data_IF_052240333019
#
_entry.id   IF_052240333019
#
_cell.length_a   1.000
_cell.length_b   1.000
_cell.length_c   1.000
_cell.angle_alpha   90.00
_cell.angle_beta   90.00
_cell.angle_gamma   90.00
#
_symmetry.space_group_name_H-M   'P 1'
#
loop_
_entity.id
_entity.type
_entity.pdbx_description
1 polymer ?
#
# COMPACT_ATOMS: atom_id res chain seq x y z
N UNK A 1 9.50 0.64 18.95
CA UNK A 1 10.00 1.22 18.00
C UNK A 1 11.52 2.01 19.14
N UNK A 2 13.02 1.93 18.79
CA UNK A 2 14.01 3.17 19.23
C UNK A 2 13.54 4.26 18.57
N UNK A 3 13.92 5.34 19.80
CA UNK A 3 13.70 7.12 19.64
C UNK A 3 15.19 7.14 19.36
N UNK A 4 15.65 8.17 17.97
CA UNK A 4 16.56 9.14 17.56
C UNK A 4 16.02 10.19 17.38
N UNK A 5 16.80 11.37 17.42
CA UNK A 5 16.26 13.04 17.16
C UNK A 5 17.54 13.66 16.46
N UNK A 6 16.91 14.10 15.07
CA UNK A 6 18.48 14.61 14.68
C UNK A 6 18.34 16.25 14.22
N UNK A 7 19.17 16.88 14.06
CA UNK A 7 18.98 18.41 13.44
C UNK A 7 18.33 18.61 12.09
N UNK A 8 18.43 17.62 11.51
CA UNK A 8 17.48 18.00 10.12
C UNK A 8 17.36 16.34 9.19
N UNK A 9 16.81 16.58 8.17
CA UNK A 9 16.40 15.34 7.36
C UNK A 9 18.01 14.77 7.20
N UNK A 10 18.62 15.43 6.49
CA UNK A 10 19.78 15.26 5.72
C UNK A 10 20.68 14.19 6.74
N UNK A 11 20.76 15.07 8.22
CA UNK A 11 21.50 13.71 9.00
C UNK A 11 20.85 12.73 9.02
N UNK A 12 19.66 12.35 9.30
CA UNK A 12 18.61 10.86 8.97
C UNK A 12 18.70 10.39 7.96
N UNK A 13 19.48 11.00 6.84
CA UNK A 13 19.55 10.65 5.24
C UNK A 13 21.14 10.29 5.17
N UNK A 14 21.87 10.56 5.76
CA UNK A 14 23.24 10.38 5.80
C UNK A 14 23.38 8.55 6.67
N UNK A 15 22.79 8.79 8.16
CA UNK A 15 22.50 7.66 8.94
C UNK A 15 21.98 6.52 8.01
N UNK A 16 20.58 6.80 7.02
CA UNK A 16 19.91 5.52 6.34
C UNK A 16 20.97 5.15 5.19
N UNK A 17 21.16 5.59 4.57
CA UNK A 17 22.57 5.66 3.57
C UNK A 17 23.95 4.77 4.18
N UNK A 18 24.43 5.42 5.20
CA UNK A 18 25.60 4.79 5.70
C UNK A 18 24.77 3.22 6.06
N UNK A 19 23.83 2.96 6.50
CA UNK A 19 23.62 1.40 6.92
C UNK A 19 22.92 0.75 5.49
N UNK A 20 22.57 0.74 4.68
CA UNK A 20 22.22 0.23 3.40
C UNK A 20 23.75 -0.80 2.84
N UNK A 21 23.69 -1.87 2.68
CA UNK A 21 24.41 -2.75 3.02
C UNK A 21 25.06 -2.26 1.46
N UNK A 22 26.60 -2.71 0.78
CA UNK A 22 26.98 -2.37 -0.46
C UNK A 22 26.33 -3.73 -1.30
N UNK A 23 25.67 -3.15 -2.65
CA UNK A 23 24.89 -3.93 -3.20
C UNK A 23 26.11 -5.70 -3.36
N UNK A 24 25.47 -6.35 -3.00
CA UNK A 24 26.51 -8.31 -3.13
C UNK A 24 26.52 -8.23 -4.28
N UNK A 25 25.17 -7.81 -5.27
CA UNK A 25 25.15 -8.48 -7.12
C UNK A 25 25.14 -7.25 -7.56
N UNK A 26 26.08 -6.40 -7.72
CA UNK A 26 26.55 -5.23 -8.69
C UNK A 26 26.25 -6.05 -10.28
N UNK A 27 26.57 -6.97 -10.51
CA UNK A 27 26.12 -7.42 -11.80
C UNK A 27 24.63 -7.65 -12.33
N UNK A 28 23.60 -7.40 -11.21
CA UNK A 28 22.19 -7.37 -11.73
C UNK A 28 21.61 -6.31 -11.61
N UNK A 29 22.44 -5.16 -11.43
CA UNK A 29 22.12 -3.69 -10.80
C UNK A 29 21.84 -2.81 -12.29
N UNK A 30 21.50 -3.67 -13.45
CA UNK A 30 20.96 -3.38 -14.48
C UNK A 30 19.10 -3.47 -14.28
N UNK A 31 18.94 -4.36 -13.46
CA UNK A 31 17.64 -5.01 -13.75
C UNK A 31 16.86 -4.09 -11.90
N UNK A 32 15.74 -3.49 -12.59
CA UNK A 32 15.18 -2.86 -11.43
C UNK A 32 14.74 -3.80 -10.52
N UNK A 33 13.51 -4.63 -11.04
CA UNK A 33 12.78 -5.57 -10.74
C UNK A 33 13.16 -7.19 -11.25
N UNK A 34 12.54 -8.18 -10.53
CA UNK A 34 12.38 -9.43 -10.91
C UNK A 34 11.10 -9.99 -11.03
N UNK A 35 11.05 -10.95 -11.89
CA UNK A 35 9.82 -11.64 -12.14
C UNK A 35 9.82 -12.53 -11.39
N UNK A 36 8.35 -12.93 -9.81
CA UNK A 36 8.43 -14.10 -9.25
C UNK A 36 7.44 -14.70 -9.23
N UNK A 37 7.45 -16.10 -9.30
CA UNK A 37 6.13 -17.24 -9.89
C UNK A 37 6.28 -17.83 -8.62
N UNK A 38 5.10 -18.06 -8.50
CA UNK A 38 4.49 -19.03 -7.56
C UNK A 38 3.96 -20.39 -7.33
N UNK A 39 3.88 -20.31 -8.64
CA UNK A 39 3.35 -21.62 -9.18
C UNK A 39 1.99 -21.26 -10.37
N UNK A 40 1.97 -20.29 -10.83
CA UNK A 40 0.52 -19.36 -11.36
C UNK A 40 0.67 -18.21 -11.70
N UNK A 41 0.96 -17.53 -10.72
CA UNK A 41 0.55 -15.95 -10.80
C UNK A 41 1.84 -15.23 -10.58
N UNK A 42 2.28 -14.21 -11.34
CA UNK A 42 3.38 -13.06 -10.97
C UNK A 42 3.72 -12.24 -9.93
N UNK A 43 4.52 -11.59 -9.48
CA UNK A 43 4.94 -10.72 -9.15
C UNK A 43 6.22 -10.00 -9.28
N UNK A 44 6.04 -8.71 -9.62
CA UNK A 44 7.11 -7.96 -9.97
C UNK A 44 7.77 -7.40 -8.42
N UNK A 45 9.03 -8.08 -8.17
CA UNK A 45 9.69 -7.69 -7.03
C UNK A 45 10.83 -6.84 -7.09
N UNK A 46 11.38 -6.06 -6.18
CA UNK A 46 12.97 -5.41 -6.21
C UNK A 46 13.69 -6.32 -6.83
N UNK A 47 14.59 -6.28 -7.65
CA UNK A 47 16.34 -7.10 -8.07
C UNK A 47 17.13 -6.78 -6.59
N UNK A 48 17.31 -7.69 -6.22
CA UNK A 48 18.28 -7.90 -5.39
C UNK A 48 19.89 -6.41 -5.58
N UNK A 49 19.83 -6.59 -6.73
CA UNK A 49 21.02 -5.55 -7.38
C UNK A 49 20.17 -4.14 -7.80
N UNK A 50 18.98 -3.95 -7.28
CA UNK A 50 18.51 -2.65 -7.54
C UNK A 50 19.02 -1.72 -6.56
N UNK A 51 19.19 -0.15 -7.25
CA UNK A 51 19.84 0.70 -6.28
C UNK A 51 18.93 1.16 -5.11
N UNK A 52 17.41 0.55 -5.25
CA UNK A 52 16.69 0.97 -3.95
C UNK A 52 16.33 -0.33 -3.59
N UNK A 53 17.11 -1.50 -3.67
CA UNK A 53 16.56 -2.72 -2.74
C UNK A 53 17.18 -2.40 -1.60
N UNK A 54 16.51 -2.50 -0.44
CA UNK A 54 17.10 -2.17 0.75
C UNK A 54 16.29 -3.61 1.76
N UNK A 55 17.17 -3.28 2.77
CA UNK A 55 16.82 -4.77 3.86
C UNK A 55 15.67 -3.99 4.48
N UNK A 56 15.54 -2.65 4.70
CA UNK A 56 14.61 -2.25 5.58
C UNK A 56 13.23 -1.32 4.45
N UNK A 57 12.38 -1.06 5.56
CA UNK A 57 11.24 -0.58 5.03
C UNK A 57 11.04 0.70 5.51
N UNK A 58 10.90 1.76 4.83
CA UNK A 58 10.51 3.75 5.41
C UNK A 58 9.17 3.75 5.57
N UNK A 59 8.81 4.81 6.30
CA UNK A 59 8.17 5.93 6.36
C UNK A 59 7.72 6.89 7.08
N UNK A 60 8.04 8.32 5.63
CA UNK A 60 7.91 9.96 6.06
C UNK A 60 6.46 10.16 6.91
N UNK A 61 6.43 10.82 7.85
CA UNK A 61 5.50 11.97 8.09
C UNK A 61 5.70 13.34 8.37
N UNK A 62 4.93 13.91 8.41
CA UNK A 62 5.46 15.25 8.51
C UNK A 62 5.58 15.76 9.99
N UNK A 63 4.76 15.31 10.69
CA UNK A 63 5.00 14.77 12.14
C UNK A 63 4.31 13.54 12.52
N UNK A 64 5.08 13.31 13.60
CA UNK A 64 4.56 12.44 14.55
C UNK A 64 3.41 12.53 15.00
N UNK A 65 2.38 11.21 15.00
CA UNK A 65 0.65 11.68 15.20
C UNK A 65 1.05 10.43 16.53
N UNK A 66 0.50 10.56 18.02
CA UNK A 66 0.35 9.82 18.55
C UNK A 66 -0.67 8.95 18.48
N UNK A 67 -0.39 7.27 18.17
CA UNK A 67 -0.89 6.26 17.39
C UNK A 67 -1.03 6.13 15.89
N UNK A 68 -0.38 5.94 15.51
CA UNK A 68 0.33 5.15 13.87
C UNK A 68 -0.53 4.78 13.49
N UNK A 69 -1.86 4.76 13.21
CA UNK A 69 -2.84 3.61 12.81
C UNK A 69 -3.45 4.00 10.92
N UNK A 70 -3.47 3.31 10.47
CA UNK A 70 -3.91 2.72 8.71
C UNK A 70 -5.28 4.12 9.23
N UNK A 71 -5.63 4.80 7.78
CA UNK A 71 -6.46 5.92 7.65
C UNK A 71 -7.87 5.33 8.25
N UNK A 72 -8.54 4.14 7.86
CA UNK A 72 -9.87 3.77 8.43
C UNK A 72 -9.60 3.86 9.93
N UNK A 73 -8.74 3.94 10.26
CA UNK A 73 -8.63 3.65 12.00
C UNK A 73 -8.44 5.04 13.05
N UNK A 74 -8.48 5.84 12.26
CA UNK A 74 -7.67 7.29 12.36
C UNK A 74 -9.59 7.64 13.20
N UNK A 75 -8.46 8.12 14.81
CA UNK A 75 -9.57 8.88 15.71
C UNK A 75 -10.65 7.62 16.07
N UNK A 76 -10.44 6.98 15.85
CA UNK A 76 -11.80 5.26 16.74
C UNK A 76 -10.70 5.26 17.85
N UNK A 77 -11.48 4.20 18.89
CA UNK A 77 -11.21 4.07 20.00
C UNK A 77 -9.87 2.50 19.70
N UNK A 78 -9.01 2.67 20.70
CA UNK A 78 -7.66 1.81 20.61
C UNK A 78 -8.25 -0.05 20.93
N UNK A 79 -9.30 -0.59 20.06
CA UNK A 79 -9.94 -1.70 21.14
C UNK A 79 -8.90 -2.78 20.06
N UNK A 80 -9.41 -4.33 20.72
CA UNK A 80 -9.02 -5.42 20.23
C UNK A 80 -9.64 -5.96 19.40
N UNK A 81 -11.13 -5.25 19.03
CA UNK A 81 -12.30 -6.17 18.43
C UNK A 81 -13.67 -5.54 18.02
N UNK A 82 -13.88 -5.05 16.80
CA UNK A 82 -15.45 -4.93 15.85
C UNK A 82 -16.11 -4.21 16.83
N UNK A 83 -16.44 -5.18 17.85
CA UNK A 83 -17.89 -4.86 18.01
C UNK A 83 -17.96 -3.59 19.49
N UNK A 84 -16.42 -3.29 20.37
CA UNK A 84 -16.01 -2.62 20.94
C UNK A 84 -16.29 -0.86 20.44
N UNK A 85 -16.07 -0.79 19.12
CA UNK A 85 -16.04 0.59 18.42
C UNK A 85 -17.98 0.88 19.09
N UNK A 86 -18.04 2.05 19.07
CA UNK A 86 -19.13 2.43 19.32
C UNK A 86 -20.35 2.34 17.63
N UNK A 87 -21.74 2.37 17.42
CA UNK A 87 -22.28 2.30 16.07
C UNK A 87 -22.00 3.75 15.68
N UNK A 88 -20.88 4.73 16.06
CA UNK A 88 -20.47 5.84 15.21
C UNK A 88 -19.45 5.19 14.34
N UNK A 89 -18.14 4.90 15.23
CA UNK A 89 -17.35 4.30 14.53
C UNK A 89 -16.89 3.23 13.23
N UNK A 90 -18.45 2.09 14.04
CA UNK A 90 -18.27 0.83 13.02
C UNK A 90 -19.28 1.66 11.86
N UNK A 91 -19.80 2.40 11.76
CA UNK A 91 -20.17 3.24 10.35
C UNK A 91 -18.92 3.95 9.68
N UNK A 92 -18.24 4.44 10.52
CA UNK A 92 -17.23 5.10 9.80
C UNK A 92 -16.54 4.08 9.10
N UNK A 93 -16.14 2.82 9.78
CA UNK A 93 -15.12 1.70 8.70
C UNK A 93 -16.50 1.36 7.85
N UNK A 94 -17.49 1.16 8.02
CA UNK A 94 -18.74 0.52 6.97
C UNK A 94 -18.55 1.72 5.66
N UNK A 95 -18.45 2.83 5.73
CA UNK A 95 -18.28 3.77 4.88
C UNK A 95 -17.03 3.44 3.85
N UNK A 96 -16.12 3.56 4.59
CA UNK A 96 -15.03 3.80 3.88
C UNK A 96 -14.92 1.90 3.26
N UNK A 97 -15.42 0.77 3.73
CA UNK A 97 -15.49 -0.53 3.09
C UNK A 97 -16.24 -0.03 1.31
N UNK A 98 -17.66 0.80 1.89
CA UNK A 98 -18.46 1.21 0.65
C UNK A 98 -17.73 1.63 -0.21
N UNK A 99 -17.13 2.60 -0.10
CA UNK A 99 -16.08 3.11 -1.24
C UNK A 99 -14.85 2.70 -2.08
N UNK A 100 -14.58 1.53 -1.00
CA UNK A 100 -13.07 0.71 -1.19
C UNK A 100 -13.86 -0.02 -2.72
N UNK A 101 -14.94 -0.89 -2.58
CA UNK A 101 -15.94 -1.55 -3.27
C UNK A 101 -16.06 -1.13 -4.38
N UNK A 102 -16.81 0.59 -4.60
CA UNK A 102 -17.01 1.30 -5.09
C UNK A 102 -15.29 1.93 -6.06
N UNK A 103 -14.66 2.08 -5.51
CA UNK A 103 -12.72 1.90 -6.28
C UNK A 103 -12.86 0.48 -6.65
N UNK A 104 -12.70 -0.48 -5.80
CA UNK A 104 -12.49 -1.98 -6.78
C UNK A 104 -12.91 -2.08 -8.16
N UNK A 105 -14.63 -1.54 -7.96
CA UNK A 105 -15.48 -1.67 -9.91
C UNK A 105 -14.53 -0.87 -10.58
N UNK A 106 -13.62 -0.21 -10.63
CA UNK A 106 -13.35 1.16 -11.19
C UNK A 106 -12.20 0.70 -11.70
N UNK A 107 -10.92 -0.07 -10.22
CA UNK A 107 -10.06 -0.38 -11.15
C UNK A 107 -9.91 -1.86 -11.76
N UNK A 108 -11.22 -2.41 -11.69
CA UNK A 108 -11.33 -3.79 -12.38
C UNK A 108 -11.70 -3.81 -13.79
N UNK A 109 -12.63 -2.30 -14.21
CA UNK A 109 -12.84 -2.38 -15.31
C UNK A 109 -11.82 -1.48 -16.19
N UNK A 110 -10.63 -0.93 -15.42
CA UNK A 110 -8.98 -0.10 -15.67
C UNK A 110 -8.66 -1.19 -17.14
N UNK A 111 -7.97 -0.79 -18.12
CA UNK A 111 -7.39 -1.45 -18.79
C UNK A 111 -6.17 -2.42 -18.71
N UNK A 112 -5.98 -1.35 -17.65
CA UNK A 112 -4.45 -2.30 -16.80
C UNK A 112 -4.74 -3.41 -15.97
N UNK A 113 -5.98 -3.34 -15.48
CA UNK A 113 -6.15 -4.56 -14.97
C UNK A 113 -6.57 -6.22 -15.71
N UNK A 114 -7.47 -5.61 -16.98
CA UNK A 114 -7.25 -6.60 -18.03
C UNK A 114 -5.65 -6.96 -18.42
N UNK A 115 -5.05 -6.08 -18.89
CA UNK A 115 -3.50 -6.74 -19.46
C UNK A 115 -2.70 -7.10 -17.88
N UNK A 116 -2.86 -7.11 -16.62
CA UNK A 116 -2.00 -7.63 -15.83
C UNK A 116 -2.92 -8.98 -15.11
N UNK A 117 -4.03 -8.99 -15.65
CA UNK A 117 -4.70 -10.56 -15.72
C UNK A 117 -3.70 -11.18 -17.12
N UNK A 118 -3.45 -10.56 -18.29
CA UNK A 118 -3.16 -11.12 -19.32
C UNK A 118 -1.62 -11.61 -19.23
N UNK A 119 -0.84 -10.94 -18.72
CA UNK A 119 0.03 -11.06 -17.93
C UNK A 119 0.70 -11.98 -16.81
N UNK A 120 -0.65 -12.59 -16.28
CA UNK A 120 -0.59 -12.89 -14.95
C UNK A 120 -0.45 -12.47 -13.60
N UNK A 121 0.03 -10.88 -13.74
CA UNK A 121 0.40 -10.60 -12.42
C UNK A 121 -0.61 -10.04 -11.86
N UNK A 122 -0.55 -10.81 -10.54
CA UNK A 122 -1.11 -10.15 -9.06
C UNK A 122 -1.12 -8.47 -8.96
N UNK A 123 -2.42 -8.51 -8.82
CA UNK A 123 -2.98 -7.34 -8.40
C UNK A 123 -3.55 -7.10 -6.70
N UNK A 124 -2.62 -6.01 -6.02
CA UNK A 124 -3.11 -5.54 -4.68
C UNK A 124 -4.01 -4.85 -4.83
N UNK A 125 -5.42 -5.59 -5.09
CA UNK A 125 -6.29 -4.21 -5.61
C UNK A 125 -6.57 -3.72 -3.61
N UNK A 126 -6.88 -3.95 -2.74
CA UNK A 126 -6.66 -3.11 -1.36
C UNK A 126 -5.41 -2.56 -1.69
N UNK A 127 -4.61 -2.74 -1.81
CA UNK A 127 -3.05 -2.52 -1.71
C UNK A 127 -2.63 -0.65 -2.63
N UNK A 128 -3.25 -0.99 -3.56
CA UNK A 128 -3.13 0.02 -4.77
C UNK A 128 -4.30 0.74 -3.95
N UNK A 129 -5.68 0.83 -3.40
CA UNK A 129 -6.57 1.69 -3.08
C UNK A 129 -6.03 2.55 -1.70
N UNK A 130 -5.30 1.74 -0.82
CA UNK A 130 -4.55 2.63 -0.33
C UNK A 130 -3.52 3.57 -0.88
N UNK A 131 -2.66 3.04 -1.83
CA UNK A 131 -1.77 4.12 -2.37
C UNK A 131 -2.50 5.01 -3.20
N UNK A 132 -3.85 4.93 -3.84
CA UNK A 132 -4.90 5.97 -4.59
C UNK A 132 -5.23 6.77 -3.25
N UNK A 133 -4.39 6.64 -1.75
CA UNK A 133 -5.32 7.48 -0.31
C UNK A 133 -6.82 6.93 0.06
N UNK A 134 -7.30 5.96 -0.56
CA UNK A 134 -8.21 5.24 0.08
C UNK A 134 -8.33 4.86 1.38
N UNK A 135 -9.29 5.19 2.57
CA UNK A 135 -8.51 4.81 3.67
C UNK A 135 -9.04 3.20 3.56
N UNK A 136 -8.13 2.41 3.77
CA UNK A 136 -8.01 1.06 4.30
C UNK A 136 -7.23 0.77 5.85
N UNK A 137 -7.57 -0.36 6.08
CA UNK A 137 -6.66 -1.12 6.89
C UNK A 137 -5.41 -1.14 6.99
N UNK A 138 -4.60 -1.01 5.92
CA UNK A 138 -2.80 -0.60 5.55
C UNK A 138 -2.06 0.45 5.85
N UNK A 139 -1.20 0.56 6.06
CA UNK A 139 -0.01 1.42 6.07
C UNK A 139 0.77 1.11 4.95
N UNK A 140 1.04 2.95 4.17
CA UNK A 140 2.18 3.04 3.39
C UNK A 140 3.47 3.24 3.63
N UNK A 141 4.10 2.24 2.88
CA UNK A 141 5.46 2.08 3.33
C UNK A 141 6.66 1.96 1.91
N UNK A 142 7.86 2.43 2.10
CA UNK A 142 8.52 2.63 0.55
C UNK A 142 10.12 1.86 0.85
N UNK A 143 10.50 1.04 0.28
CA UNK A 143 11.88 0.57 0.30
C UNK A 143 12.89 2.03 -0.19
N UNK A 144 12.20 2.80 -0.69
CA UNK A 144 13.32 4.27 -0.81
C UNK A 144 13.43 5.10 0.07
N UNK A 145 14.47 5.58 1.09
CA UNK A 145 14.52 6.54 1.95
C UNK A 145 14.31 7.83 1.22
N UNK A 146 14.53 7.79 0.19
CA UNK A 146 14.38 9.42 -0.58
C UNK A 146 12.91 9.75 -0.29
N UNK A 147 12.25 8.93 -1.13
CA UNK A 147 10.50 8.72 -1.02
C UNK A 147 9.73 9.24 -0.10
N UNK A 148 10.33 8.72 1.13
CA UNK A 148 10.00 9.00 2.56
C UNK A 148 10.66 10.41 3.13
N UNK A 149 12.25 10.46 3.05
CA UNK A 149 12.05 12.26 3.32
C UNK A 149 11.19 13.07 2.58
N UNK A 150 10.70 12.97 1.24
CA UNK A 150 9.67 13.52 0.58
C UNK A 150 8.52 13.39 1.50
N UNK A 151 7.95 12.27 2.04
CA UNK A 151 6.63 12.50 2.60
C UNK A 151 6.65 12.51 4.12
N UNK A 152 8.27 12.67 4.89
CA UNK A 152 8.57 13.36 5.97
C UNK A 152 8.59 15.40 5.91
N UNK A 153 8.79 15.55 4.11
CA UNK A 153 9.82 17.19 4.56
C UNK A 153 8.40 17.74 4.07
N UNK A 154 7.84 17.27 2.73
CA UNK A 154 6.37 18.35 2.21
C UNK A 154 5.20 17.76 2.47
N UNK A 155 4.22 18.49 2.71
CA UNK A 155 2.59 18.45 2.86
C UNK A 155 2.17 18.58 1.23
N UNK A 156 1.10 17.96 1.14
CA UNK A 156 0.01 18.36 -0.13
C UNK A 156 -1.37 19.03 0.33
N UNK A 157 -1.63 20.22 -0.92
CA UNK A 157 -2.76 21.15 -0.61
C UNK A 157 -3.69 20.62 -0.68
N UNK A 158 -5.10 21.32 -0.65
CA UNK A 158 -6.04 20.42 -1.18
C UNK A 158 -6.42 20.95 -3.08
N UNK A 159 -5.61 21.72 -3.56
CA UNK A 159 -5.55 21.44 -4.86
C UNK A 159 -4.53 20.23 -5.33
N UNK A 160 -3.75 19.69 -4.52
CA UNK A 160 -2.93 18.56 -4.55
C UNK A 160 -1.84 18.90 -4.96
N UNK A 161 -1.03 20.69 -5.09
CA UNK A 161 0.26 20.64 -4.86
C UNK A 161 1.10 20.65 -3.34
N UNK A 162 2.42 20.45 -3.93
CA UNK A 162 3.02 19.52 -2.89
C UNK A 162 4.12 20.97 -2.57
N UNK A 163 3.94 20.95 -0.95
CA UNK A 163 5.18 22.53 -0.35
C UNK A 163 5.88 21.81 0.40
N UNK A 164 6.56 22.39 0.79
CA UNK A 164 8.24 22.16 2.22
C UNK A 164 7.30 22.78 3.29
N UNK A 165 7.81 21.48 4.20
CA UNK A 165 7.29 22.29 5.75
C UNK A 165 8.26 22.84 5.71
N UNK A 166 7.86 24.14 7.10
CA UNK A 166 8.83 25.43 7.07
C UNK A 166 9.62 25.49 8.66
N UNK A 167 8.51 24.84 9.63
CA UNK A 167 8.99 24.46 10.78
C UNK A 167 8.13 23.22 11.59
N UNK A 168 8.89 22.77 12.55
CA UNK A 168 8.06 21.59 13.63
C UNK A 168 9.13 20.23 13.25
N UNK A 169 8.65 19.41 14.05
CA UNK A 169 9.24 18.02 13.95
C UNK A 169 8.97 17.25 13.18
N UNK A 170 9.81 16.65 12.32
CA UNK A 170 9.44 15.53 10.86
C UNK A 170 9.73 14.28 11.58
N UNK A 171 9.13 12.97 11.32
CA UNK A 171 9.70 11.89 11.36
C UNK A 171 9.78 10.91 10.10
N UNK A 172 10.70 10.17 10.44
CA UNK A 172 11.01 8.62 9.17
C UNK A 172 10.99 7.82 10.38
N UNK A 173 10.19 6.24 9.95
CA UNK A 173 10.03 5.02 10.31
C UNK A 173 11.00 4.09 9.80
N UNK A 174 11.22 3.65 10.44
CA UNK A 174 12.07 2.39 9.92
C UNK A 174 11.67 1.22 10.44
N UNK A 175 11.37 -0.04 9.74
CA UNK A 175 11.47 -1.38 9.62
C UNK A 175 12.44 -2.20 9.26
N UNK A 176 12.54 -3.31 9.66
CA UNK A 176 14.16 -4.46 9.30
C UNK A 176 12.74 -5.45 8.62
N UNK A 177 12.92 -5.59 7.59
CA UNK A 177 11.74 -6.74 6.59
C UNK A 177 11.77 -8.47 7.66
N UNK A 178 13.25 -8.52 8.05
CA UNK A 178 13.65 -9.52 8.75
C UNK A 178 12.66 -10.05 10.20
N UNK A 179 12.67 -8.67 10.63
CA UNK A 179 11.89 -8.99 12.08
C UNK A 179 10.48 -8.07 12.00
N UNK A 180 9.96 -7.60 10.78
CA UNK A 180 8.72 -7.94 10.73
C UNK A 180 8.47 -9.39 10.20
N UNK A 181 8.77 -9.95 10.04
CA UNK A 181 8.87 -11.36 9.18
C UNK A 181 8.65 -12.53 10.62
N UNK A 182 9.60 -11.94 11.33
CA UNK A 182 9.81 -12.37 12.58
C UNK A 182 8.75 -12.60 13.57
N UNK A 183 8.33 -11.29 13.71
CA UNK A 183 6.95 -10.70 14.47
C UNK A 183 5.33 -11.55 14.18
N UNK A 184 5.42 -11.14 12.95
CA UNK A 184 4.00 -11.67 11.92
C UNK A 184 4.37 -13.58 12.17
N UNK A 185 5.46 -13.84 11.87
CA UNK A 185 5.19 -14.99 11.11
C UNK A 185 5.69 -15.69 10.15
N UNK A 186 5.83 -16.54 9.16
CA UNK A 186 5.28 -16.49 7.62
C UNK A 186 4.13 -16.34 7.20
N UNK A 187 3.22 -17.42 7.63
CA UNK A 187 2.07 -17.34 6.94
C UNK A 187 1.29 -15.96 7.43
N UNK A 188 1.50 -14.87 8.63
CA UNK A 188 0.61 -13.47 8.32
C UNK A 188 1.60 -12.76 7.69
N UNK A 189 3.27 -13.21 7.41
CA UNK A 189 3.86 -11.93 6.58
C UNK A 189 3.21 -11.86 5.19
N UNK A 190 3.08 -13.07 4.46
CA UNK A 190 2.88 -13.57 3.56
C UNK A 190 1.44 -12.43 3.25
N UNK A 191 0.44 -12.31 4.42
CA UNK A 191 -0.58 -11.50 4.13
C UNK A 191 -0.43 -10.13 4.12
N UNK A 192 0.19 -9.53 5.65
CA UNK A 192 0.29 -8.43 5.98
C UNK A 192 0.97 -8.11 5.30
N UNK A 193 2.05 -8.14 5.24
CA UNK A 193 3.09 -7.57 4.39
C UNK A 193 3.22 -7.43 2.53
N UNK A 194 3.13 -6.46 2.21
CA UNK A 194 2.48 -6.65 0.49
C UNK A 194 3.93 -5.80 -0.30
N UNK A 195 4.61 -6.50 -1.25
CA UNK A 195 4.86 -5.42 -2.04
C UNK A 195 4.22 -5.14 -3.31
N UNK A 196 3.64 -3.91 -3.27
CA UNK A 196 3.04 -3.27 -4.54
C UNK A 196 3.79 -2.88 -5.85
N UNK A 197 4.80 -2.22 -5.78
CA UNK A 197 5.90 -1.10 -6.72
C UNK A 197 5.15 -1.35 -8.16
N UNK A 198 5.70 -2.08 -9.03
CA UNK A 198 5.96 -2.07 -10.60
C UNK A 198 5.08 -2.83 -10.80
N UNK A 199 3.32 -2.04 -10.63
CA UNK A 199 2.29 -2.60 -11.62
C UNK A 199 1.63 -2.03 -12.63
N UNK A 200 0.87 -2.64 -13.63
CA UNK A 200 0.49 -1.33 -14.61
C UNK A 200 -0.40 -0.10 -14.47
N UNK A 201 0.10 0.15 -13.36
CA UNK A 201 -0.81 1.09 -12.92
C UNK A 201 0.84 2.12 -12.64
N UNK A 202 1.63 2.85 -12.49
CA UNK A 202 2.91 3.69 -12.63
C UNK A 202 2.89 4.09 -11.42
N UNK A 203 1.97 4.51 -10.60
CA UNK A 203 2.09 5.32 -9.34
C UNK A 203 2.68 4.49 -8.33
N UNK A 204 2.24 3.29 -7.73
CA UNK A 204 3.13 2.31 -6.75
C UNK A 204 4.91 1.77 -6.82
N UNK A 205 5.00 1.92 -8.70
CA UNK A 205 6.14 1.34 -9.26
C UNK A 205 7.15 2.69 -8.87
N UNK A 206 6.34 3.88 -9.32
CA UNK A 206 7.55 5.59 -8.63
C UNK A 206 7.68 5.71 -7.55
N UNK A 207 6.61 5.32 -6.04
CA UNK A 207 6.93 5.22 -5.36
C UNK A 207 7.92 4.20 -4.31
N UNK A 208 8.46 3.10 -5.01
CA UNK A 208 8.72 2.37 -4.52
C UNK A 208 7.84 1.07 -3.33
N UNK A 209 6.42 1.04 -3.63
CA UNK A 209 5.81 0.97 -2.54
C UNK A 209 5.51 -0.52 -1.86
N UNK A 210 5.12 -0.13 -0.58
CA UNK A 210 4.84 -1.46 0.24
C UNK A 210 3.28 -1.04 1.17
N UNK A 211 2.89 -2.72 1.60
CA UNK A 211 1.68 -1.85 2.66
C UNK A 211 1.88 -2.49 3.85
N UNK A 212 1.71 -2.17 4.98
CA UNK A 212 1.20 -3.25 6.07
C UNK A 212 0.09 -3.46 6.30
N UNK A 213 -0.51 -4.23 6.64
CA UNK A 213 -1.95 -4.52 7.22
C UNK A 213 -1.81 -4.39 8.56
N UNK A 214 -2.10 -3.37 9.59
CA UNK A 214 -2.36 -2.96 10.60
C UNK A 214 -3.52 -3.38 11.04
N UNK A 215 -4.00 -4.37 12.64
CA UNK A 215 -4.84 -4.53 13.07
C UNK A 215 -6.22 -3.99 13.94
N UNK A 216 -7.07 -3.81 13.73
CA UNK A 216 -7.73 -2.84 14.86
C UNK A 216 -6.99 -2.71 16.17
N UNK A 217 -6.60 -1.87 16.87
CA UNK A 217 -5.98 -1.46 18.05
C UNK A 217 -4.78 -1.54 18.29
N UNK A 218 -4.16 -2.06 17.12
CA UNK A 218 -3.00 -1.82 16.89
C UNK A 218 -2.08 -1.01 16.54
N UNK A 219 -0.90 -0.12 17.54
CA UNK A 219 0.10 0.98 16.93
C UNK A 219 1.02 0.59 15.94
N UNK A 220 1.29 1.21 14.73
CA UNK A 220 2.24 0.96 14.17
C UNK A 220 3.94 1.30 15.03
N UNK A 221 3.54 2.01 15.89
CA UNK A 221 4.97 1.97 16.93
C UNK A 221 5.09 0.82 17.92
N UNK A 222 4.53 0.02 17.88
CA UNK A 222 4.56 -1.45 18.59
C UNK A 222 5.84 -2.45 17.73
N UNK A 223 5.73 -2.49 16.43
CA UNK A 223 6.28 -3.09 15.35
C UNK A 223 7.93 -2.95 16.06
N UNK A 224 8.65 -3.54 15.89
CA UNK A 224 10.35 -3.58 16.08
C UNK A 224 11.02 -2.79 15.18
N UNK A 225 11.35 -1.54 15.05
CA UNK A 225 12.45 -0.81 14.17
C UNK A 225 12.41 0.78 14.83
N UNK A 226 12.62 1.76 13.89
CA UNK A 226 13.11 2.74 14.39
C UNK A 226 12.43 4.05 14.30
N UNK A 227 11.99 5.09 14.91
CA UNK A 227 11.84 6.58 14.98
C UNK A 227 12.98 7.53 14.81
N UNK A 228 12.90 7.88 13.86
CA UNK A 228 13.47 8.95 13.46
C UNK A 228 13.38 10.37 13.12
N UNK A 229 13.24 11.19 14.13
CA UNK A 229 12.43 12.69 14.57
C UNK A 229 13.56 13.49 13.87
N UNK A 230 13.40 14.66 13.40
CA UNK A 230 14.31 15.32 12.99
C UNK A 230 13.55 17.16 12.96
N UNK A 231 14.26 18.27 13.24
CA UNK A 231 14.01 19.41 12.68
C UNK A 231 13.77 19.65 11.58
N UNK A 232 12.16 20.18 11.10
CA UNK A 232 12.06 20.75 10.01
C UNK A 232 12.76 22.03 9.57
N UNK A 233 12.78 22.65 8.42
CA UNK A 233 13.64 23.46 7.75
C UNK A 233 13.22 23.73 6.40
N UNK A 234 12.36 24.97 5.95
CA UNK A 234 11.91 25.01 4.30
C UNK A 234 12.80 24.35 3.33
N UNK A 235 14.10 24.74 3.44
CA UNK A 235 15.33 24.31 2.90
C UNK A 235 15.13 22.65 2.63
N UNK A 236 15.04 21.60 3.76
CA UNK A 236 15.25 20.52 3.35
C UNK A 236 13.93 19.90 2.38
N UNK A 237 12.63 20.57 2.50
CA UNK A 237 11.28 20.16 1.71
C UNK A 237 11.90 20.44 0.18
N UNK A 238 12.49 21.51 -0.06
CA UNK A 238 12.78 22.37 -1.55
C UNK A 238 13.63 21.42 -2.12
N UNK A 239 14.64 20.56 -1.71
CA UNK A 239 15.71 19.84 -2.06
C UNK A 239 14.66 18.35 -2.75
N UNK A 240 13.78 18.29 -1.79
CA UNK A 240 13.03 16.92 -2.00
C UNK A 240 11.97 17.00 -3.48
N UNK A 241 11.60 17.85 -2.75
CA UNK A 241 10.77 18.62 -3.77
C UNK A 241 11.16 18.84 -5.42
N UNK A 242 12.30 19.24 -5.55
CA UNK A 242 12.57 19.61 -6.51
C UNK A 242 13.52 18.16 -7.17
N UNK A 243 13.78 17.12 -6.68
CA UNK A 243 14.01 15.33 -6.73
C UNK A 243 13.32 15.36 -7.21
N UNK A 244 12.09 15.16 -6.71
CA UNK A 244 10.85 14.83 -7.24
C UNK A 244 9.92 14.89 -8.29
N UNK A 245 10.48 16.60 -8.80
CA UNK A 245 9.74 17.04 -9.67
C UNK A 245 8.04 17.90 -9.32
N UNK A 246 8.60 18.31 -8.22
CA UNK A 246 7.24 19.05 -7.67
C UNK A 246 6.57 18.33 -6.90
N UNK A 247 6.66 16.52 -6.88
CA UNK A 247 5.60 15.27 -6.64
C UNK A 247 5.00 14.85 -7.83
N UNK A 248 5.39 15.03 -9.53
CA UNK A 248 4.94 14.58 -10.55
C UNK A 248 5.51 13.06 -10.70
N UNK A 249 7.04 13.12 -10.32
CA UNK A 249 7.24 11.80 -10.00
C UNK A 249 6.89 10.25 -9.42
N UNK A 250 6.13 11.44 -7.87
CA UNK A 250 5.81 10.05 -7.15
C UNK A 250 4.01 9.91 -7.51
N UNK A 251 3.53 10.86 -8.17
CA UNK A 251 1.77 11.12 -8.49
C UNK A 251 1.97 10.91 -9.49
N UNK A 252 2.38 10.47 -10.48
CA UNK A 252 2.12 10.41 -12.13
C UNK A 252 0.62 10.99 -12.47
N UNK A 253 0.54 12.13 -13.62
CA UNK A 253 -0.94 11.67 -13.02
C UNK A 253 -2.06 10.56 -13.94
N UNK A 254 -3.23 9.74 -13.88
CA UNK A 254 -3.54 8.94 -14.11
C UNK A 254 -4.95 8.64 -13.92
N UNK A 255 -6.17 8.64 -14.37
CA UNK A 255 -7.00 8.41 -14.34
C UNK A 255 -8.19 7.95 -13.47
N UNK A 256 -7.28 7.00 -12.58
CA UNK A 256 -7.82 6.19 -11.24
C UNK A 256 -7.57 7.49 -9.96
N UNK A 257 -6.45 8.40 -10.06
CA UNK A 257 -6.88 9.74 -9.10
C UNK A 257 -7.88 10.17 -8.98
N UNK A 258 -8.35 10.46 -10.22
CA UNK A 258 -9.59 11.37 -10.36
C UNK A 258 -10.93 10.67 -9.98
N UNK A 259 -10.71 9.22 -10.27
CA UNK A 259 -11.94 8.77 -9.27
C UNK A 259 -12.16 8.01 -8.18
N UNK A 260 -10.72 8.39 -7.77
CA UNK A 260 -10.49 8.07 -6.63
C UNK A 260 -11.17 9.41 -5.82
N UNK A 261 -10.46 10.54 -6.03
CA UNK A 261 -11.08 11.78 -5.69
C UNK A 261 -12.58 12.32 -5.49
N UNK A 262 -13.06 11.31 -7.01
CA UNK A 262 -14.93 12.00 -7.05
C UNK A 262 -15.40 10.61 -5.72
N UNK A 263 -14.98 9.42 -5.42
CA UNK A 263 -15.11 8.42 -4.64
C UNK A 263 -15.22 9.05 -3.39
N UNK A 264 -13.96 9.54 -2.83
CA UNK A 264 -14.01 10.36 -1.47
C UNK A 264 -14.77 11.83 -1.32
N UNK A 265 -14.61 12.56 -2.15
CA UNK A 265 -15.67 13.54 -1.94
C UNK A 265 -16.88 13.45 -2.15
N UNK A 266 -17.77 12.06 -2.74
CA UNK A 266 -18.91 12.12 -3.37
C UNK A 266 -20.05 12.69 -1.87
N UNK A 267 -20.85 13.60 -2.12
CA UNK A 267 -22.11 13.36 -0.90
C UNK A 267 -22.86 11.84 -0.81
N UNK A 268 -22.82 11.11 -1.89
CA UNK A 268 -23.67 9.91 -1.87
C UNK A 268 -22.90 8.39 -2.06
N UNK A 269 -23.77 7.97 -1.54
CA UNK A 269 -23.33 6.60 -1.99
C UNK A 269 -24.11 5.46 -2.64
N UNK A 270 -24.16 4.65 -3.51
CA UNK A 270 -24.73 4.30 -4.45
C UNK A 270 -25.57 2.83 -3.32
N UNK A 271 -26.63 2.85 -3.30
CA UNK A 271 -27.67 1.86 -2.57
C UNK A 271 -26.86 0.48 -2.82
N UNK A 272 -26.84 0.01 -4.20
CA UNK A 272 -26.55 -0.93 -4.46
C UNK A 272 -24.71 -1.61 -4.00
N UNK A 273 -24.07 -1.26 -3.91
CA UNK A 273 -23.25 -1.37 -2.73
C UNK A 273 -22.92 -1.15 -1.48
N UNK A 274 -23.80 -0.43 -0.74
CA UNK A 274 -24.05 -0.85 0.74
C UNK A 274 -24.90 -1.32 0.54
N UNK A 275 -25.74 -2.41 -0.12
CA UNK A 275 -26.54 -3.80 0.12
C UNK A 275 -25.29 -4.46 -0.47
N UNK A 276 -24.46 -4.18 -1.60
CA UNK A 276 -23.22 -5.80 -1.75
C UNK A 276 -22.44 -5.99 0.08
N UNK A 277 -21.69 -4.85 0.43
CA UNK A 277 -20.91 -4.43 1.53
C UNK A 277 -22.12 -5.52 2.56
N UNK A 278 -23.19 -5.08 3.02
CA UNK A 278 -23.98 -5.72 3.40
C UNK A 278 -24.40 -7.30 3.73
N UNK A 279 -23.93 -7.70 2.71
CA UNK A 279 -24.27 -8.49 2.29
C UNK A 279 -22.93 -9.93 2.09
N UNK A 280 -21.85 -8.96 2.18
CA UNK A 280 -20.65 -9.78 2.41
C UNK A 280 -20.20 -9.68 3.65
N UNK A 281 -20.79 -9.13 4.58
CA UNK A 281 -20.77 -9.30 6.22
C UNK A 281 -21.95 -10.47 6.79
N UNK A 282 -22.65 -10.94 5.78
CA UNK A 282 -23.20 -11.78 6.17
C UNK A 282 -25.06 -11.48 6.66
N UNK A 283 -25.09 -10.29 6.33
CA UNK A 283 -26.74 -9.99 6.09
C UNK A 283 -27.35 -10.32 5.35
N UNK A 284 -28.63 -10.79 5.36
CA UNK A 284 -29.60 -11.54 4.56
C UNK A 284 -30.90 -11.36 4.84
N UNK A 285 -31.79 -11.80 3.67
CA UNK A 285 -33.49 -11.63 4.08
C UNK A 285 -33.70 -10.29 5.16
N UNK A 286 -34.70 -10.66 6.00
CA UNK A 286 -34.91 -9.16 6.87
C UNK A 286 -34.19 -8.47 7.77
N UNK A 287 -32.66 -9.57 8.02
CA UNK A 287 -32.22 -8.30 8.30
C UNK A 287 -31.22 -7.63 7.26
N UNK A 288 -31.16 -8.22 6.35
CA UNK A 288 -30.72 -7.04 5.26
C UNK A 288 -31.41 -5.86 5.11
N UNK A 289 -32.17 -5.83 4.85
CA UNK A 289 -33.39 -4.87 4.47
C UNK A 289 -33.27 -3.68 5.35
N UNK A 290 -33.68 -4.13 6.78
CA UNK A 290 -33.50 -3.66 8.31
C UNK A 290 -31.78 -2.74 8.32
N UNK A 291 -30.97 -3.29 7.90
CA UNK A 291 -30.05 -2.84 8.00
C UNK A 291 -29.29 -1.53 7.26
N UNK A 292 -29.89 -2.26 5.87
CA UNK A 292 -29.83 -1.16 4.58
C UNK A 292 -30.49 0.37 4.83
N UNK A 293 -31.74 0.50 5.31
CA UNK A 293 -32.71 1.00 5.68
C UNK A 293 -31.99 1.72 6.74
N UNK A 294 -31.74 1.03 7.92
CA UNK A 294 -30.88 2.18 8.95
C UNK A 294 -29.69 3.10 8.72
N UNK A 295 -29.03 2.17 7.49
CA UNK A 295 -27.98 2.35 6.67
C UNK A 295 -28.36 4.19 6.44
N UNK A 296 -29.27 4.07 5.35
CA UNK A 296 -29.70 5.37 4.96
C UNK A 296 -30.08 6.64 5.70
N UNK A 297 -30.83 6.62 7.00
CA UNK A 297 -30.89 7.43 8.00
C UNK A 297 -29.75 7.68 8.55
N UNK A 298 -29.10 6.61 9.14
CA UNK A 298 -27.69 7.10 10.06
C UNK A 298 -26.84 7.86 9.19
N UNK A 299 -26.30 7.53 7.69
CA UNK A 299 -25.22 8.12 7.27
C UNK A 299 -25.65 9.31 6.90
N UNK A 300 -26.74 10.05 6.37
CA UNK A 300 -27.20 11.08 6.13
C UNK A 300 -27.47 12.17 7.58
N UNK A 301 -28.03 11.49 8.79
CA UNK A 301 -27.65 12.25 9.67
C UNK A 301 -26.64 12.70 10.66
N UNK A 302 -25.62 11.57 10.41
CA UNK A 302 -24.25 11.58 10.97
C UNK A 302 -22.69 11.95 10.08
N UNK A 303 -23.04 11.70 8.77
CA UNK A 303 -21.89 12.00 7.64
C UNK A 303 -22.30 12.97 6.73
N UNK A 304 -23.52 13.22 6.46
CA UNK A 304 -24.02 14.00 5.42
C UNK A 304 -24.01 13.47 3.92
N UNK A 305 -23.36 11.95 4.29
CA UNK A 305 -24.12 11.34 3.12
C UNK A 305 -25.48 10.58 2.91
N UNK A 306 -25.96 10.66 2.00
CA UNK A 306 -26.94 9.91 1.42
C UNK A 306 -26.90 8.91 0.35
N UNK A 307 -27.84 8.04 0.96
CA UNK A 307 -27.52 6.39 0.14
C UNK A 307 -28.60 6.80 -0.99
N UNK A 308 -28.40 6.39 -2.35
CA UNK A 308 -29.47 7.10 -3.58
C UNK A 308 -28.96 5.82 -4.28
N UNK A 309 -29.71 5.47 -5.00
CA UNK A 309 -30.09 4.89 -5.94
C UNK A 309 -29.38 5.23 -7.79
N UNK A 310 -28.16 5.16 -7.31
CA UNK A 310 -27.06 5.53 -8.59
C UNK A 310 -25.84 4.31 -9.26
N UNK A 311 -25.75 4.67 -10.38
CA UNK A 311 -24.65 4.22 -10.73
C UNK A 311 -23.77 4.44 -9.90
N UNK A 312 -22.92 3.36 -9.94
CA UNK A 312 -21.29 3.08 -8.91
C UNK A 312 -20.37 4.06 -9.65
N UNK A 313 -19.26 5.23 -8.98
CA UNK A 313 -18.55 6.18 -9.61
C UNK A 313 -17.74 4.89 -10.61
N UNK A 314 -17.43 5.00 -11.70
CA UNK A 314 -16.30 4.53 -12.39
C UNK A 314 -15.95 5.14 -13.15
N UNK A 315 -14.92 5.29 -14.24
CA UNK A 315 -14.48 5.60 -15.13
C UNK A 315 -15.48 6.03 -16.86
N UNK A 316 -15.09 7.49 -16.41
CA UNK A 316 -15.83 7.66 -18.08
C UNK A 316 -15.44 7.03 -19.08
N UNK A 317 -16.46 7.23 -20.25
CA UNK A 317 -15.96 6.98 -21.72
C UNK A 317 -14.78 7.34 -21.90
N UNK A 318 -14.65 9.03 -22.12
CA UNK A 318 -13.20 9.48 -22.63
C UNK A 318 -12.14 9.06 -21.48
N UNK A 319 -12.29 8.53 -20.20
CA UNK A 319 -10.91 8.51 -19.45
C UNK A 319 -10.44 7.04 -19.95
N UNK A 320 -11.41 5.99 -20.10
CA UNK A 320 -11.15 5.15 -20.67
C UNK A 320 -10.47 5.25 -22.07
N UNK A 321 -10.75 5.62 -22.70
CA UNK A 321 -9.52 6.04 -23.94
C UNK A 321 -7.90 6.69 -23.36
N UNK A 322 -8.09 7.39 -22.37
CA UNK A 322 -7.31 8.06 -21.95
C UNK A 322 -6.23 7.01 -21.01
N UNK A 323 -6.96 6.34 -20.22
CA UNK A 323 -6.42 5.05 -19.75
C UNK A 323 -5.49 4.09 -20.81
N UNK A 324 -6.52 3.73 -21.72
CA UNK A 324 -5.98 3.11 -22.71
C UNK A 324 -4.94 3.56 -23.77
N UNK A 325 -4.96 4.50 -23.91
CA UNK A 325 -3.42 5.21 -24.48
C UNK A 325 -2.39 5.00 -23.74
N UNK A 326 -2.57 5.70 -22.58
CA UNK A 326 -1.30 5.44 -21.21
C UNK A 326 -1.08 4.24 -20.89
N UNK A 327 -2.43 3.17 -21.54
CA UNK A 327 -1.24 1.55 -21.46
C UNK A 327 -0.45 1.10 -22.21
N UNK A 328 -1.22 1.62 -23.74
CA UNK A 328 -0.39 1.00 -25.09
C UNK A 328 0.67 1.59 -24.70
N UNK A 329 0.96 3.52 -24.49
CA UNK A 329 2.81 4.05 -24.37
C UNK A 329 3.16 3.10 -23.17
N UNK A 330 3.16 2.66 -22.49
CA UNK A 330 3.56 2.02 -21.40
C UNK A 330 4.30 0.56 -21.46
N UNK A 331 3.08 -0.19 -22.34
CA UNK A 331 3.02 -1.67 -22.42
C UNK A 331 4.95 -1.47 -23.02
N UNK A 332 5.13 -1.11 -24.31
CA UNK A 332 6.52 -1.30 -24.91
C UNK A 332 7.51 -1.48 -23.94
N UNK A 333 7.40 -0.65 -22.57
CA UNK A 333 8.85 -0.67 -21.80
C UNK A 333 8.53 -1.43 -20.82
N UNK A 334 7.08 -1.88 -20.54
CA UNK A 334 6.83 -2.10 -19.29
C UNK A 334 7.96 -3.27 -18.37
N UNK A 335 8.16 -4.67 -19.38
CA UNK A 335 9.34 -5.26 -18.79
C UNK A 335 10.60 -4.58 -18.90
N UNK A 336 11.16 -3.58 -19.61
CA UNK A 336 12.84 -3.02 -19.96
C UNK A 336 13.68 -3.27 -19.07
N UNK A 337 13.57 -3.15 -17.80
CA UNK A 337 13.94 -3.47 -15.98
C UNK A 337 13.36 -4.39 -15.54
N UNK A 338 12.84 -5.82 -16.18
CA UNK A 338 12.47 -6.63 -15.23
C UNK A 338 13.42 -7.56 -15.89
N UNK A 339 13.80 -8.33 -15.14
CA UNK A 339 14.58 -10.00 -15.12
C UNK A 339 13.46 -11.20 -14.89
N UNK A 340 13.39 -11.88 -15.97
CA UNK A 340 12.68 -13.51 -15.19
C UNK A 340 13.90 -14.12 -14.58
N UNK A 341 13.25 -14.63 -13.18
CA UNK A 341 14.02 -15.45 -12.69
C UNK A 341 12.94 -17.18 -12.85
N UNK A 342 13.44 -18.57 -13.73
CA UNK A 342 13.07 -19.21 -13.30
C UNK A 342 13.09 -19.47 -11.96
N UNK A 343 12.02 -19.62 -11.03
CA UNK A 343 11.60 -20.39 -9.84
C UNK A 343 11.64 -21.18 -9.87
N UNK A 344 12.86 -22.42 -9.58
CA UNK A 344 12.89 -24.01 -9.68
C UNK A 344 12.19 -24.21 -8.05
N UNK A 345 11.27 -25.02 -8.51
CA UNK A 345 10.17 -25.56 -7.23
C UNK A 345 11.24 -25.76 -6.43
N UNK A 346 10.73 -26.00 -5.16
CA UNK A 346 11.66 -26.63 -3.82
C UNK A 346 11.70 -27.46 -4.45
N UNK A 347 12.64 -28.57 -4.62
CA UNK A 347 12.61 -30.32 -4.77
C UNK A 347 11.69 -30.53 -3.30
N UNK A 348 10.91 -30.53 -3.05
CA UNK A 348 10.21 -31.37 -2.15
C UNK A 348 10.30 -32.72 -2.42
N UNK A 349 11.16 -33.45 -1.56
CA UNK A 349 11.10 -34.94 -1.21
C UNK A 349 11.79 -36.01 -1.79
N UNK A 350 13.52 -35.58 -1.95
CA UNK A 350 14.28 -36.39 -2.00
C UNK A 350 15.16 -36.58 -1.01
N UNK A 351 14.75 -36.61 0.50
CA UNK A 351 15.28 -37.19 2.16
C UNK A 351 14.51 -37.92 2.14
N UNK A 352 14.72 -39.83 1.41
CA UNK A 352 13.51 -40.43 2.14
C UNK A 352 14.45 -41.94 1.78
N UNK A 353 15.58 -41.52 0.69
CA UNK A 353 16.11 -42.89 0.05
C UNK A 353 17.72 -43.43 0.50
N UNK A 354 18.08 -42.63 1.91
CA UNK A 354 19.45 -42.88 2.16
C UNK A 354 19.45 -43.13 3.62
N UNK A 355 18.13 -44.53 4.26
CA UNK A 355 18.48 -44.84 5.30
C UNK A 355 17.59 -46.23 5.26
N UNK A 356 18.25 -47.25 4.59
CA UNK A 356 17.86 -48.44 4.41
C UNK A 356 19.11 -49.01 3.71
N UNK A 357 20.10 -49.23 3.80
CA UNK A 357 21.47 -50.12 3.35
C UNK A 357 22.41 -50.64 4.65
N UNK A 358 21.91 -50.57 5.52
CA UNK A 358 23.24 -51.70 6.49
C UNK A 358 22.16 -52.28 7.86
N UNK A 359 21.82 -53.27 7.83
CA UNK A 359 21.60 -54.18 8.54
C UNK A 359 21.71 -55.52 7.86
N UNK A 360 22.57 -56.36 8.64
CA UNK A 360 23.38 -57.50 8.21
C UNK A 360 22.62 -59.10 7.70
N UNK A 361 23.37 -59.85 6.59
CA UNK A 361 23.08 -60.85 6.39
C UNK A 361 22.45 -61.73 8.01
N UNK A 362 21.95 -62.87 7.63
CA UNK A 362 21.86 -64.20 8.68
C UNK A 362 23.30 -64.68 8.00
N UNK A 363 24.13 -65.33 9.00
CA UNK A 363 24.56 -66.30 9.20
C UNK A 363 24.85 -67.06 10.22
#
# INVERSE_FOLDING_TARGET
MRHQHFGSIHEVMDLLRSEIPENPFPETSRDGYVWVNDGGQGRLVPSPGAPFSSPFLYRGQTKRHPHCVPGVFRGLQMVDHPQKLSQLERAKCFIARVRLEEFLMALRSHPAHAYSKEMNLVVSEEALAQHYELATGRLDLTQDPDVAAFFATNWRDANGQWHPVKEGVGVVYRVVISHLKQVLGDERYEFCAEWIGKQAWPRPGEQKGWTLLVSLGVDFEDYPGDILTFDQRESCGVDFRQKFDAGLKLFPPDVLSEVVEAIKTAPTMARSLVSEVLTSQGCTGEMHDRELDASVGFFAHHFGIDVVDREPIGLSPEQLLVAQAQLEQMKPTFLHDVRALAVCRPISTELGAISRQNEGEPG
#
